data_IF_100582388398
#
_entry.id   IF_100582388398
#
_cell.length_a   1.000
_cell.length_b   1.000
_cell.length_c   1.000
_cell.angle_alpha   90.00
_cell.angle_beta   90.00
_cell.angle_gamma   90.00
#
_symmetry.space_group_name_H-M   'P 1'
#
loop_
_entity.id
_entity.type
_entity.pdbx_description
1 polymer ?
#
# COMPACT_ATOMS: atom_id res chain seq x y z
N UNK A 1 21.58 2.06 0.44
CA UNK A 1 23.34 1.15 0.42
C UNK A 1 22.81 -0.28 0.12
N UNK A 2 24.34 -0.46 -0.26
CA UNK A 2 24.57 -2.55 -0.63
C UNK A 2 25.88 -2.68 0.16
N UNK A 3 25.79 -4.26 -0.06
CA UNK A 3 27.18 -4.69 -0.25
C UNK A 3 27.33 -5.94 -1.22
N UNK A 4 27.99 -7.22 -0.99
CA UNK A 4 28.31 -7.66 -2.07
C UNK A 4 27.49 -8.91 -2.75
N UNK A 5 26.54 -8.65 -1.94
CA UNK A 5 25.32 -9.56 -1.97
C UNK A 5 24.06 -9.13 -2.22
N UNK A 6 23.35 -7.96 -2.01
CA UNK A 6 22.38 -7.47 -1.55
C UNK A 6 21.73 -5.65 -1.42
N UNK A 7 20.74 -5.41 -2.22
CA UNK A 7 20.48 -3.94 -1.96
C UNK A 7 19.99 -3.89 -0.98
N UNK A 8 19.89 -2.92 -0.18
CA UNK A 8 18.82 -2.57 1.09
C UNK A 8 18.15 -0.62 0.54
N UNK A 9 17.19 -0.82 0.83
CA UNK A 9 15.94 0.27 0.69
C UNK A 9 16.11 0.54 2.76
N UNK A 10 16.12 1.84 2.94
CA UNK A 10 15.88 1.99 4.32
C UNK A 10 14.60 2.97 3.51
N UNK A 11 13.05 2.66 4.29
CA UNK A 11 11.86 3.41 3.94
C UNK A 11 11.38 3.60 5.99
N UNK A 12 10.62 4.86 5.64
CA UNK A 12 9.87 4.98 6.80
C UNK A 12 9.19 3.99 6.93
N UNK A 13 9.03 3.33 8.73
CA UNK A 13 8.00 2.29 9.02
C UNK A 13 6.86 2.70 9.17
N UNK A 14 5.70 1.55 8.59
CA UNK A 14 4.63 1.74 8.55
C UNK A 14 3.69 1.19 9.61
N UNK A 15 3.70 1.31 10.78
CA UNK A 15 3.04 0.73 12.31
C UNK A 15 1.72 -0.04 12.31
N UNK A 16 0.87 0.61 11.09
CA UNK A 16 -0.32 -0.09 11.00
C UNK A 16 -0.51 -1.06 10.34
N UNK A 17 0.79 -1.77 9.56
CA UNK A 17 0.81 -3.04 8.88
C UNK A 17 -0.23 -2.80 7.39
N UNK A 18 -0.58 -3.64 7.14
CA UNK A 18 -1.35 -3.98 5.84
C UNK A 18 -2.68 -4.00 5.38
N UNK A 19 -4.02 -3.68 4.23
CA UNK A 19 -4.87 -3.86 4.38
C UNK A 19 -5.45 -5.28 5.12
N UNK A 20 -4.92 -6.02 4.38
CA UNK A 20 -4.85 -7.41 4.55
C UNK A 20 -4.97 -8.37 6.28
N UNK A 21 -4.58 -7.57 6.81
CA UNK A 21 -4.05 -7.40 8.58
C UNK A 21 -5.20 -7.01 8.70
N UNK A 22 -5.51 -5.79 8.20
CA UNK A 22 -7.04 -4.93 8.68
C UNK A 22 -7.92 -5.76 8.61
N UNK A 23 -8.29 -6.26 7.27
CA UNK A 23 -9.34 -7.46 6.95
C UNK A 23 -9.77 -8.53 7.40
N UNK A 24 -8.29 -8.71 7.79
CA UNK A 24 -8.27 -10.66 8.71
C UNK A 24 -9.06 -9.98 9.79
N UNK A 25 -8.58 -8.75 10.81
CA UNK A 25 -8.76 -8.56 12.25
C UNK A 25 -10.47 -8.01 12.39
N UNK A 26 -11.03 -7.34 11.40
CA UNK A 26 -11.99 -6.60 11.30
C UNK A 26 -13.60 -6.44 10.00
N UNK A 27 -14.26 -7.10 10.46
CA UNK A 27 -15.72 -6.67 9.37
C UNK A 27 -15.03 -5.23 8.97
N UNK A 28 -15.06 -5.50 7.79
CA UNK A 28 -14.88 -4.20 7.24
C UNK A 28 -16.05 -3.57 6.56
N UNK A 29 -16.67 -2.44 7.46
CA UNK A 29 -18.08 -1.74 6.84
C UNK A 29 -17.90 -1.09 5.28
N UNK A 30 -18.82 -0.73 4.63
CA UNK A 30 -18.77 0.21 3.62
C UNK A 30 -18.12 1.16 3.97
N UNK A 31 -18.09 2.12 4.86
CA UNK A 31 -18.00 3.27 4.81
C UNK A 31 -16.32 3.41 5.03
N UNK A 32 -15.87 2.37 5.93
CA UNK A 32 -14.80 1.81 5.87
C UNK A 32 -13.78 1.63 4.59
N UNK A 33 -14.72 0.65 3.77
CA UNK A 33 -14.31 0.42 2.53
C UNK A 33 -14.00 1.65 1.52
N UNK A 34 -14.96 2.54 1.46
CA UNK A 34 -15.16 3.94 1.08
C UNK A 34 -14.03 4.38 0.86
N UNK A 35 -13.49 4.75 2.27
CA UNK A 35 -12.46 5.56 2.13
C UNK A 35 -11.13 5.25 2.26
N UNK A 36 -10.75 3.68 2.38
CA UNK A 36 -9.50 3.08 1.87
C UNK A 36 -9.80 3.28 0.25
N UNK A 37 -10.61 2.74 -0.41
CA UNK A 37 -10.78 2.93 -2.49
C UNK A 37 -10.20 3.99 -2.60
N UNK A 38 -10.59 5.37 -1.75
CA UNK A 38 -10.54 6.89 -2.31
C UNK A 38 -8.94 6.89 -2.12
N UNK A 39 -8.79 6.86 -0.82
CA UNK A 39 -6.93 6.77 -0.81
C UNK A 39 -6.22 5.91 -1.93
N UNK A 40 -6.69 4.76 -2.25
CA UNK A 40 -6.06 3.73 -3.01
C UNK A 40 -6.18 4.60 -4.69
N UNK A 41 -7.05 5.05 -5.05
CA UNK A 41 -7.29 5.49 -6.20
C UNK A 41 -6.33 6.56 -6.91
N UNK A 42 -6.38 7.68 -5.15
CA UNK A 42 -5.23 8.60 -5.34
C UNK A 42 -3.97 8.33 -5.49
N UNK A 43 -3.65 7.53 -4.85
CA UNK A 43 -2.24 6.70 -4.64
C UNK A 43 -1.79 6.10 -6.25
N UNK A 44 -2.72 5.50 -6.95
CA UNK A 44 -2.59 5.00 -7.99
C UNK A 44 -2.22 6.23 -8.85
N UNK A 45 -3.52 7.06 -8.80
CA UNK A 45 -3.43 9.13 -9.70
C UNK A 45 -2.17 9.33 -9.59
N UNK A 46 -1.41 9.48 -8.67
CA UNK A 46 -0.02 9.66 -8.45
C UNK A 46 1.23 9.12 -9.06
N UNK A 47 0.68 7.52 -8.74
CA UNK A 47 1.48 6.50 -9.63
C UNK A 47 1.42 6.97 -11.29
N UNK A 48 0.37 6.84 -11.69
CA UNK A 48 0.20 7.18 -12.67
C UNK A 48 0.55 8.31 -14.01
N UNK A 49 0.54 9.70 -12.80
CA UNK A 49 0.90 10.77 -13.39
C UNK A 49 2.34 10.90 -13.26
N UNK A 50 3.51 10.14 -12.65
CA UNK A 50 4.52 9.91 -12.80
C UNK A 50 5.04 8.80 -13.83
N UNK A 51 4.53 8.84 -14.83
CA UNK A 51 4.01 7.92 -15.82
C UNK A 51 4.36 6.32 -15.84
N UNK A 52 3.68 5.98 -14.42
CA UNK A 52 4.27 4.44 -14.43
C UNK A 52 2.85 3.45 -14.04
N UNK A 53 2.66 2.43 -14.38
CA UNK A 53 1.72 1.58 -14.15
C UNK A 53 2.32 0.58 -13.04
N UNK A 54 1.51 0.62 -12.01
CA UNK A 54 1.67 -0.71 -10.95
C UNK A 54 1.92 -2.15 -11.12
N UNK A 55 0.32 -2.36 -11.76
CA UNK A 55 0.65 -3.98 -12.09
C UNK A 55 0.33 -5.12 -11.84
N UNK A 56 0.41 -4.79 -9.93
CA UNK A 56 0.40 -5.73 -8.79
C UNK A 56 -0.45 -4.84 -7.72
N UNK A 57 -1.96 -4.13 -8.15
CA UNK A 57 -2.23 -3.77 -6.70
C UNK A 57 -3.30 -4.54 -6.14
N UNK A 58 -2.88 -4.89 -5.17
CA UNK A 58 -3.47 -6.17 -3.88
C UNK A 58 -3.36 -5.28 -2.23
N UNK A 59 -4.31 -5.78 -1.52
CA UNK A 59 -3.92 -5.35 -0.19
C UNK A 59 -2.81 -6.00 0.33
N UNK A 60 -1.77 -6.14 -0.06
CA UNK A 60 -0.58 -7.03 0.68
C UNK A 60 0.39 -5.75 0.40
N UNK A 61 0.16 -4.47 -0.53
CA UNK A 61 0.87 -3.56 -0.67
C UNK A 61 0.12 -2.43 -0.32
N UNK A 62 -0.46 -1.92 -0.03
CA UNK A 62 -1.55 -0.64 0.79
C UNK A 62 -1.02 -0.96 2.48
N UNK A 63 0.50 -0.32 2.66
CA UNK A 63 0.80 0.16 4.44
C UNK A 63 -0.18 1.48 4.72
N UNK A 64 -0.27 0.86 6.18
CA UNK A 64 -1.17 2.06 7.30
C UNK A 64 -0.20 2.91 8.09
#
# INVERSE_FOLDING_TARGET
FQDLRFLYMVMDYMPGGDLVNLMSNYDVPEKWAKFYCAEVVLALNAIHEMGFVHRDVKPDNMLL
#
